data_IF_018783222197
#
_entry.id   IF_018783222197
#
_cell.length_a   1.000
_cell.length_b   1.000
_cell.length_c   1.000
_cell.angle_alpha   90.00
_cell.angle_beta   90.00
_cell.angle_gamma   90.00
#
_symmetry.space_group_name_H-M   'P 1'
#
loop_
_entity.id
_entity.type
_entity.pdbx_description
1 polymer ?
#
# COMPACT_ATOMS: atom_id res chain seq x y z
N UNK A 1 63.98 -19.50 -23.97
CA UNK A 1 63.24 -20.19 -24.99
C UNK A 1 61.84 -20.89 -24.22
N UNK A 2 61.41 -19.85 -23.45
CA UNK A 2 59.73 -19.56 -23.58
C UNK A 2 58.67 -20.77 -22.89
N UNK A 3 58.47 -20.65 -21.37
CA UNK A 3 57.29 -20.65 -21.17
C UNK A 3 56.25 -20.85 -21.64
N UNK A 4 55.79 -22.30 -21.47
CA UNK A 4 54.31 -22.56 -21.26
C UNK A 4 53.53 -21.93 -20.32
N UNK A 5 52.95 -21.11 -20.50
CA UNK A 5 51.70 -20.00 -19.80
C UNK A 5 50.80 -20.51 -19.77
N UNK A 6 50.58 -21.70 -18.92
CA UNK A 6 49.14 -21.97 -18.33
C UNK A 6 47.91 -20.99 -18.70
N UNK A 7 47.32 -20.93 -19.84
CA UNK A 7 45.54 -19.96 -19.64
C UNK A 7 44.67 -20.64 -19.05
N UNK A 8 44.85 -20.07 -17.74
CA UNK A 8 44.35 -20.47 -16.78
C UNK A 8 42.49 -19.35 -16.81
N UNK A 9 41.85 -20.01 -17.39
CA UNK A 9 40.51 -18.81 -17.86
C UNK A 9 39.66 -19.07 -16.21
N UNK A 10 39.81 -18.03 -15.95
CA UNK A 10 39.13 -16.93 -14.95
C UNK A 10 37.64 -16.51 -15.51
N UNK A 11 36.74 -17.61 -15.84
CA UNK A 11 35.31 -17.00 -15.88
C UNK A 11 34.45 -16.30 -14.77
N UNK A 12 34.35 -15.48 -14.50
CA UNK A 12 33.71 -14.35 -13.73
C UNK A 12 31.96 -14.59 -13.94
N UNK A 13 31.44 -15.53 -13.59
CA UNK A 13 29.83 -15.53 -13.68
C UNK A 13 29.34 -14.27 -12.80
N UNK A 14 28.84 -13.10 -13.42
CA UNK A 14 28.56 -11.85 -12.52
C UNK A 14 27.25 -12.66 -12.34
N UNK A 15 26.47 -12.81 -11.34
CA UNK A 15 24.98 -12.90 -10.98
C UNK A 15 24.53 -11.67 -11.02
N UNK A 16 24.00 -11.05 -11.43
CA UNK A 16 22.68 -9.84 -11.86
C UNK A 16 21.60 -10.13 -10.79
N UNK A 17 21.62 -10.03 -9.71
CA UNK A 17 20.60 -10.04 -8.94
C UNK A 17 19.41 -8.55 -9.11
N UNK A 18 18.38 -8.82 -9.17
CA UNK A 18 17.42 -7.94 -9.09
C UNK A 18 17.01 -7.61 -8.24
N UNK A 19 17.26 -5.96 -7.89
CA UNK A 19 16.62 -5.05 -6.72
C UNK A 19 15.49 -4.40 -6.56
N UNK A 20 14.31 -5.04 -5.98
CA UNK A 20 13.49 -4.94 -6.10
C UNK A 20 13.40 -3.48 -5.59
N UNK A 21 12.64 -1.96 -6.31
CA UNK A 21 12.82 -1.15 -5.48
C UNK A 21 11.51 -0.56 -5.21
N UNK A 22 11.32 -1.00 -3.66
CA UNK A 22 9.82 0.03 -3.18
C UNK A 22 9.98 1.14 -3.26
N UNK A 23 8.42 1.35 -3.61
CA UNK A 23 8.10 2.36 -4.53
C UNK A 23 7.49 2.95 -2.97
N UNK A 24 7.44 4.12 -2.56
CA UNK A 24 6.56 5.01 -1.64
C UNK A 24 5.41 5.55 -2.19
N UNK A 25 4.17 4.90 -1.60
CA UNK A 25 3.17 5.52 -2.18
C UNK A 25 3.14 6.80 -1.81
N UNK A 26 2.09 7.41 -3.48
CA UNK A 26 1.45 9.01 -3.66
C UNK A 26 0.28 9.21 -2.41
N UNK A 27 0.19 9.60 -1.41
CA UNK A 27 -0.54 10.66 -0.10
C UNK A 27 -1.65 11.03 -0.88
N UNK A 28 -1.41 11.45 -2.08
CA UNK A 28 -2.37 12.69 -2.82
C UNK A 28 -3.09 11.81 -3.26
N UNK A 29 -2.46 10.71 -3.99
CA UNK A 29 -3.77 9.80 -5.24
C UNK A 29 -4.51 8.71 -3.96
N UNK A 30 -3.76 8.49 -3.07
CA UNK A 30 -4.05 7.59 -1.78
C UNK A 30 -5.25 8.38 -1.27
N UNK A 31 -5.38 9.71 -0.71
CA UNK A 31 -6.50 10.07 -0.13
C UNK A 31 -7.77 10.60 -1.45
N UNK A 32 -7.03 10.76 -2.50
CA UNK A 32 -8.33 10.84 -4.06
C UNK A 32 -8.93 9.33 -3.98
N UNK A 33 -8.36 8.57 -3.69
CA UNK A 33 -9.22 7.28 -3.81
C UNK A 33 -9.87 6.75 -2.28
N UNK A 34 -9.30 7.10 -1.54
CA UNK A 34 -10.29 7.48 -0.35
C UNK A 34 -11.52 8.27 -0.15
N UNK A 35 -11.36 9.34 -0.80
CA UNK A 35 -12.49 10.69 -1.21
C UNK A 35 -13.76 9.68 -1.94
N UNK A 36 -13.14 9.07 -3.15
CA UNK A 36 -13.66 8.42 -4.34
C UNK A 36 -14.63 7.39 -3.80
N UNK A 37 -13.97 6.32 -2.88
CA UNK A 37 -14.68 5.12 -3.05
C UNK A 37 -15.15 5.14 -1.35
N UNK A 38 -14.70 5.98 -0.53
CA UNK A 38 -15.17 6.19 1.00
C UNK A 38 -15.65 7.06 1.51
N UNK A 39 -15.29 8.33 1.39
CA UNK A 39 -15.75 9.62 1.94
C UNK A 39 -17.47 9.68 1.64
N UNK A 40 -17.99 9.31 0.73
CA UNK A 40 -19.30 9.32 1.15
C UNK A 40 -20.22 8.58 2.33
N UNK A 41 -19.46 7.68 3.34
CA UNK A 41 -19.30 7.86 4.39
C UNK A 41 -18.91 7.73 5.71
N UNK A 42 -17.24 7.72 5.54
CA UNK A 42 -16.43 8.35 6.33
C UNK A 42 -15.83 9.64 6.45
N UNK A 43 -15.12 9.75 7.75
CA UNK A 43 -14.71 11.41 7.37
C UNK A 43 -12.91 10.51 7.25
N UNK A 44 -12.47 11.62 6.24
CA UNK A 44 -11.35 11.47 5.81
C UNK A 44 -10.13 12.22 6.72
N UNK A 45 -10.40 13.33 7.21
CA UNK A 45 -9.58 14.52 7.23
C UNK A 45 -9.66 14.05 8.86
N UNK A 46 -8.46 15.15 9.80
CA UNK A 46 -7.97 15.04 11.11
C UNK A 46 -9.35 15.39 11.91
N UNK A 47 -10.16 16.21 11.55
CA UNK A 47 -11.05 17.15 12.38
C UNK A 47 -12.67 16.93 11.98
N UNK A 48 -12.67 16.53 10.95
CA UNK A 48 -13.99 16.20 10.05
C UNK A 48 -15.35 15.17 11.41
N UNK A 49 -16.45 15.28 11.00
CA UNK A 49 -17.02 14.27 11.20
C UNK A 49 -18.02 13.72 10.32
N UNK A 50 -18.07 12.58 10.05
CA UNK A 50 -18.19 10.93 9.30
C UNK A 50 -19.40 11.53 8.64
N UNK A 51 -19.66 11.69 7.49
CA UNK A 51 -20.96 11.82 6.70
C UNK A 51 -22.43 10.95 7.22
N UNK A 52 -21.95 9.23 7.12
CA UNK A 52 -22.64 8.68 8.44
C UNK A 52 -22.22 8.64 9.42
N UNK A 53 -23.09 8.51 10.71
CA UNK A 53 -22.63 8.34 11.65
C UNK A 53 -21.99 7.03 12.34
N UNK A 54 -22.53 6.06 11.51
CA UNK A 54 -22.32 4.22 11.88
C UNK A 54 -20.65 4.40 11.38
N UNK A 55 -20.19 5.45 10.14
CA UNK A 55 -19.29 4.95 10.08
C UNK A 55 -17.78 5.40 10.54
N UNK A 56 -16.99 4.81 10.70
CA UNK A 56 -15.92 5.34 12.21
C UNK A 56 -14.79 6.59 11.08
N UNK A 57 -13.97 7.35 11.58
CA UNK A 57 -13.34 8.29 11.23
C UNK A 57 -11.82 7.39 10.95
N UNK A 58 -11.54 7.82 9.25
CA UNK A 58 -10.23 7.44 9.29
C UNK A 58 -9.16 7.30 9.99
N UNK A 59 -9.02 8.28 10.83
CA UNK A 59 -7.96 9.04 11.40
C UNK A 59 -8.13 7.84 13.12
N UNK A 60 -9.09 7.14 13.10
CA UNK A 60 -8.98 5.81 14.38
C UNK A 60 -9.01 4.66 13.89
N UNK A 61 -8.43 4.47 12.32
CA UNK A 61 -8.92 2.98 12.07
C UNK A 61 -7.52 2.11 12.72
N UNK A 62 -6.48 3.11 12.84
CA UNK A 62 -5.48 2.39 13.24
C UNK A 62 -5.26 1.60 14.74
N UNK A 63 -5.95 2.43 15.63
CA UNK A 63 -6.60 1.73 16.71
C UNK A 63 -7.12 0.48 17.03
N UNK A 64 -7.84 -0.01 15.51
CA UNK A 64 -8.41 -1.58 15.43
C UNK A 64 -7.56 -2.39 14.65
N UNK A 65 -6.86 -1.86 13.74
CA UNK A 65 -5.46 -2.71 12.68
C UNK A 65 -4.89 -1.62 12.26
N UNK A 66 -3.47 -2.86 12.06
CA UNK A 66 -2.63 -2.31 11.52
C UNK A 66 -2.88 -1.78 10.12
N UNK A 67 -2.13 -1.14 9.63
CA UNK A 67 -3.31 -0.25 8.42
C UNK A 67 -2.20 -1.00 7.38
N UNK A 68 -0.84 -1.68 7.16
CA UNK A 68 -0.32 -2.60 6.45
C UNK A 68 -0.97 -3.84 6.54
N UNK A 69 -1.78 -4.22 7.31
CA UNK A 69 -2.51 -5.75 7.47
C UNK A 69 -3.58 -5.36 6.23
N UNK A 70 -3.76 -3.97 5.49
CA UNK A 70 -5.29 -4.03 4.90
C UNK A 70 -4.92 -4.30 3.43
N UNK A 71 -3.11 -4.93 3.27
CA UNK A 71 -3.37 -4.61 1.75
C UNK A 71 -4.09 -5.98 1.08
N UNK A 72 -3.84 -7.19 1.86
CA UNK A 72 -4.74 -8.15 1.34
C UNK A 72 -5.97 -8.03 1.10
N UNK A 73 -6.84 -7.19 1.89
CA UNK A 73 -8.09 -6.89 2.08
C UNK A 73 -8.48 -6.30 1.03
N UNK A 74 -7.22 -5.27 0.72
CA UNK A 74 -7.76 -4.47 -0.49
C UNK A 74 -7.32 -5.11 -2.13
N UNK A 75 -6.15 -5.97 -1.77
CA UNK A 75 -6.11 -6.58 -3.46
C UNK A 75 -7.46 -7.55 -3.29
N UNK A 76 -8.36 -8.39 -2.41
CA UNK A 76 -8.58 -9.34 -2.97
C UNK A 76 -10.29 -8.78 -2.73
N UNK A 77 -10.83 -7.74 -1.81
CA UNK A 77 -12.15 -7.04 -1.77
C UNK A 77 -12.03 -7.03 -0.61
N UNK A 78 -12.80 -5.63 -0.01
CA UNK A 78 -12.78 -5.11 1.56
C UNK A 78 -14.08 -5.89 1.92
N UNK A 79 -13.83 -7.33 2.59
CA UNK A 79 -15.27 -7.82 3.23
C UNK A 79 -15.52 -7.22 4.29
N UNK A 80 -16.40 -6.48 5.18
CA UNK A 80 -16.58 -5.61 6.04
C UNK A 80 -18.32 -6.13 6.52
N UNK A 81 -18.01 -5.89 8.04
CA UNK A 81 -19.31 -5.78 8.73
C UNK A 81 -20.59 -5.98 8.56
N UNK A 82 -20.55 -4.57 7.57
CA UNK A 82 -22.11 -4.48 6.85
C UNK A 82 -22.38 -4.14 5.90
N UNK A 83 -23.34 -4.30 5.20
CA UNK A 83 -23.86 -4.30 3.91
C UNK A 83 -23.79 -3.16 3.46
N UNK A 84 -23.64 -2.16 4.04
CA UNK A 84 -24.01 -0.71 3.33
C UNK A 84 -22.68 -0.10 3.06
N UNK A 85 -21.25 -0.76 3.76
CA UNK A 85 -19.93 -0.58 2.65
C UNK A 85 -19.82 -0.85 1.78
N UNK A 86 -20.04 -0.95 0.49
CA UNK A 86 -19.21 -1.48 -0.85
C UNK A 86 -18.08 -2.24 -1.17
N UNK A 87 -18.17 -3.40 -1.40
CA UNK A 87 -16.97 -3.74 -1.71
C UNK A 87 -16.00 -2.84 -2.71
N UNK A 88 -14.40 -3.19 -2.06
CA UNK A 88 -13.59 -2.47 -3.65
C UNK A 88 -12.29 -3.36 -3.04
N UNK A 89 -11.51 -3.27 -4.70
CA UNK A 89 -10.70 -3.58 -4.60
C UNK A 89 -9.92 -3.11 -5.55
N UNK A 90 -8.62 -2.64 -5.08
CA UNK A 90 -7.14 -1.92 -5.54
C UNK A 90 -6.40 -2.22 -6.21
N UNK A 91 -5.60 -1.79 -7.73
CA UNK A 91 -4.42 -2.45 -8.02
C UNK A 91 -3.72 -2.38 -7.26
N UNK A 92 -2.17 -3.24 -7.50
CA UNK A 92 -1.43 -2.85 -6.24
C UNK A 92 -0.66 -1.30 -6.14
N UNK A 93 -0.21 -0.52 -7.50
CA UNK A 93 0.16 0.70 -7.05
C UNK A 93 -1.18 2.04 -6.71
N UNK A 94 -2.24 1.32 -6.16
CA UNK A 94 -3.59 2.15 -5.65
C UNK A 94 -3.36 1.89 -4.27
N UNK A 95 -3.30 0.25 -3.82
CA UNK A 95 -3.15 -0.18 -2.97
C UNK A 95 -1.79 0.54 -1.67
N UNK A 96 -0.64 0.91 -2.35
CA UNK A 96 0.30 1.46 -1.82
C UNK A 96 0.21 2.92 -1.98
N UNK A 97 -0.45 3.77 -2.63
CA UNK A 97 -0.82 4.79 -2.66
C UNK A 97 -1.85 5.22 -1.03
N UNK A 98 -2.98 4.42 -1.15
CA UNK A 98 -3.92 3.94 0.10
C UNK A 98 -3.43 4.00 1.30
N UNK A 99 -2.59 2.95 1.35
CA UNK A 99 -1.53 2.65 2.28
C UNK A 99 -1.29 3.93 3.00
N UNK A 100 0.16 4.50 1.49
CA UNK A 100 0.63 5.86 2.32
C UNK A 100 -0.40 7.03 2.66
N UNK A 101 -1.51 6.87 2.22
CA UNK A 101 -1.96 8.15 2.83
C UNK A 101 -2.75 7.58 4.10
N UNK A 102 -3.09 6.36 4.76
CA UNK A 102 -3.65 5.66 5.78
C UNK A 102 -2.78 6.57 7.13
N UNK A 103 -1.14 5.73 6.70
CA UNK A 103 -0.23 6.21 7.75
C UNK A 103 -0.26 7.12 8.05
N UNK A 104 -0.34 8.37 7.29
CA UNK A 104 -0.24 9.77 7.38
C UNK A 104 -1.46 9.95 8.58
N UNK A 105 -2.32 8.98 9.40
CA UNK A 105 -3.37 9.50 9.77
C UNK A 105 -3.23 8.59 11.26
N UNK A 106 -2.09 7.93 11.27
CA UNK A 106 -1.71 7.24 12.63
C UNK A 106 -1.15 7.94 13.27
N UNK A 107 -1.95 8.29 14.58
CA UNK A 107 -1.40 9.47 15.29
C UNK A 107 -1.36 8.59 17.11
#
# INVERSE_FOLDING_TARGET
>A
MDARWLIIGLAATILLGTVSVVRAGDVTAGRALAQKHCGACHALDRADRSPKPEAPPFRTLHQRYPVDGLEEALAEGMVTLHPDMPEVTFAPDDIDNFIAYLKTLEQ
#
